data_IF_204386520637
#
_entry.id   IF_204386520637
#
_cell.length_a   1.000
_cell.length_b   1.000
_cell.length_c   1.000
_cell.angle_alpha   90.00
_cell.angle_beta   90.00
_cell.angle_gamma   90.00
#
_symmetry.space_group_name_H-M   'P 1'
#
loop_
_entity.id
_entity.type
_entity.pdbx_description
1 polymer ?
2 non-polymer ?
3 non-polymer ?
4 non-polymer ?
5 non-polymer ?
6 water ?
#
# COMPACT_ATOMS: atom_id res chain seq x y z
N UNK A 3 16.57 -25.15 -12.74
CA UNK A 3 17.16 -23.87 -13.13
C UNK A 3 16.42 -22.64 -12.56
N UNK A 4 17.18 -21.62 -12.18
CA UNK A 4 16.60 -20.43 -11.59
C UNK A 4 15.73 -19.67 -12.61
N UNK A 5 14.71 -18.96 -12.13
CA UNK A 5 13.98 -18.05 -13.02
C UNK A 5 14.88 -16.92 -13.50
N UNK A 6 14.69 -16.53 -14.75
CA UNK A 6 15.50 -15.50 -15.39
C UNK A 6 14.70 -14.20 -15.26
N UNK A 7 14.96 -13.45 -14.19
CA UNK A 7 14.07 -12.34 -13.83
C UNK A 7 14.89 -11.12 -13.42
N UNK A 8 14.27 -9.96 -13.55
CA UNK A 8 14.83 -8.68 -13.14
C UNK A 8 13.87 -8.12 -12.10
N UNK A 9 14.25 -8.18 -10.82
CA UNK A 9 13.35 -7.76 -9.75
C UNK A 9 13.24 -6.25 -9.64
N UNK A 10 13.98 -5.48 -10.45
CA UNK A 10 13.75 -4.05 -10.55
C UNK A 10 12.90 -3.68 -11.77
N UNK A 11 12.44 -4.65 -12.53
CA UNK A 11 11.63 -4.43 -13.74
C UNK A 11 10.15 -4.53 -13.39
N UNK A 12 9.41 -3.44 -13.63
CA UNK A 12 7.98 -3.43 -13.35
C UNK A 12 7.21 -4.52 -14.07
N UNK A 13 7.72 -4.98 -15.20
CA UNK A 13 7.02 -6.04 -15.92
C UNK A 13 7.04 -7.35 -15.16
N UNK A 14 8.05 -7.58 -14.32
CA UNK A 14 8.06 -8.79 -13.50
C UNK A 14 6.83 -8.83 -12.60
N UNK A 15 6.49 -7.71 -11.97
CA UNK A 15 5.41 -7.67 -11.00
C UNK A 15 4.05 -7.63 -11.67
N UNK A 16 4.00 -7.32 -12.96
CA UNK A 16 2.74 -7.41 -13.68
C UNK A 16 2.49 -8.81 -14.20
N UNK A 17 3.50 -9.68 -14.14
CA UNK A 17 3.37 -11.04 -14.60
C UNK A 17 2.69 -11.92 -13.55
N UNK A 18 1.71 -12.69 -13.99
CA UNK A 18 1.12 -13.69 -13.13
C UNK A 18 2.01 -14.91 -12.99
N UNK A 19 3.24 -14.87 -13.51
CA UNK A 19 4.27 -15.88 -13.25
C UNK A 19 5.21 -15.47 -12.12
N UNK A 20 5.01 -14.31 -11.53
CA UNK A 20 5.88 -13.88 -10.44
C UNK A 20 5.83 -14.85 -9.27
N UNK A 21 4.64 -15.32 -8.89
CA UNK A 21 4.60 -16.21 -7.74
C UNK A 21 5.30 -17.53 -8.00
N UNK A 22 5.30 -18.02 -9.23
CA UNK A 22 6.10 -19.20 -9.56
C UNK A 22 7.59 -18.92 -9.38
N UNK A 23 8.05 -17.72 -9.78
CA UNK A 23 9.45 -17.39 -9.56
C UNK A 23 9.78 -17.31 -8.09
N UNK A 24 8.89 -16.69 -7.30
CA UNK A 24 9.12 -16.63 -5.86
C UNK A 24 9.20 -18.01 -5.25
N UNK A 25 8.32 -18.93 -5.69
CA UNK A 25 8.32 -20.29 -5.17
C UNK A 25 9.67 -20.94 -5.38
N UNK A 26 10.26 -20.77 -6.56
CA UNK A 26 11.60 -21.32 -6.80
C UNK A 26 12.62 -20.71 -5.85
N UNK A 27 12.58 -19.39 -5.65
CA UNK A 27 13.55 -18.72 -4.78
C UNK A 27 13.43 -19.29 -3.39
N UNK A 28 12.18 -19.42 -2.88
CA UNK A 28 12.00 -19.87 -1.51
C UNK A 28 12.49 -21.29 -1.32
N UNK A 29 12.41 -22.13 -2.36
CA UNK A 29 12.79 -23.54 -2.25
C UNK A 29 14.27 -23.78 -2.55
N UNK A 30 14.96 -22.84 -3.21
CA UNK A 30 16.28 -23.14 -3.75
C UNK A 30 17.36 -22.14 -3.41
N UNK A 31 16.99 -20.87 -3.17
CA UNK A 31 17.96 -19.83 -2.83
C UNK A 31 17.22 -18.69 -2.17
N UNK A 32 16.91 -18.84 -0.88
CA UNK A 32 15.97 -17.90 -0.22
C UNK A 32 16.38 -16.45 -0.30
N UNK A 33 17.68 -16.18 -0.20
CA UNK A 33 18.19 -14.85 -0.47
C UNK A 33 18.74 -14.92 -1.89
N UNK A 34 17.90 -14.52 -2.82
CA UNK A 34 18.09 -14.77 -4.24
C UNK A 34 18.83 -13.60 -4.88
N UNK A 35 19.67 -13.89 -5.87
CA UNK A 35 20.21 -12.86 -6.75
C UNK A 35 19.60 -12.99 -8.14
N UNK A 36 19.03 -11.89 -8.63
CA UNK A 36 18.37 -11.90 -9.93
C UNK A 36 19.39 -11.85 -11.07
N UNK A 37 18.91 -11.69 -12.30
CA UNK A 37 19.79 -11.77 -13.46
C UNK A 37 20.84 -10.66 -13.47
N UNK A 38 20.61 -9.57 -12.75
CA UNK A 38 21.57 -8.47 -12.65
C UNK A 38 22.33 -8.49 -11.33
N UNK A 39 22.19 -9.55 -10.53
CA UNK A 39 22.88 -9.63 -9.25
C UNK A 39 22.19 -8.93 -8.10
N UNK A 40 20.97 -8.42 -8.31
CA UNK A 40 20.26 -7.75 -7.22
C UNK A 40 19.77 -8.80 -6.23
N UNK A 41 20.08 -8.60 -4.95
CA UNK A 41 19.71 -9.54 -3.89
C UNK A 41 18.31 -9.25 -3.38
N UNK A 42 17.59 -10.31 -3.02
CA UNK A 42 16.22 -10.19 -2.53
C UNK A 42 15.91 -11.32 -1.56
N UNK A 43 15.37 -10.96 -0.41
CA UNK A 43 14.90 -11.94 0.59
C UNK A 43 13.50 -12.41 0.20
N UNK A 44 13.37 -13.69 -0.11
CA UNK A 44 12.12 -14.24 -0.63
C UNK A 44 11.30 -14.99 0.40
N UNK A 45 11.93 -15.49 1.46
CA UNK A 45 11.19 -16.25 2.46
C UNK A 45 10.69 -15.33 3.56
N UNK A 46 9.60 -15.74 4.19
CA UNK A 46 9.12 -15.03 5.37
C UNK A 46 10.22 -14.93 6.44
N UNK A 47 10.93 -16.04 6.67
CA UNK A 47 11.98 -16.01 7.69
C UNK A 47 13.07 -15.01 7.35
N UNK A 48 13.51 -14.96 6.09
CA UNK A 48 14.58 -14.03 5.74
C UNK A 48 14.10 -12.59 5.82
N UNK A 49 12.86 -12.33 5.43
CA UNK A 49 12.35 -10.96 5.51
C UNK A 49 12.29 -10.51 6.97
N UNK A 50 11.69 -11.35 7.84
CA UNK A 50 11.60 -11.01 9.26
C UNK A 50 12.99 -10.82 9.86
N UNK A 51 13.93 -11.71 9.51
CA UNK A 51 15.25 -11.60 10.13
C UNK A 51 15.94 -10.33 9.71
N UNK A 52 15.73 -9.90 8.45
CA UNK A 52 16.32 -8.64 8.03
C UNK A 52 15.63 -7.46 8.71
N UNK A 53 14.30 -7.50 8.80
CA UNK A 53 13.55 -6.43 9.45
C UNK A 53 14.02 -6.22 10.87
N UNK A 54 14.34 -7.31 11.57
CA UNK A 54 14.72 -7.28 12.98
C UNK A 54 16.16 -6.85 13.18
N UNK A 55 16.92 -6.64 12.11
CA UNK A 55 18.32 -6.24 12.20
C UNK A 55 18.55 -4.92 11.46
N UNK A 56 17.90 -3.84 11.90
CA UNK A 56 18.02 -2.58 11.16
C UNK A 56 19.42 -1.97 11.18
N UNK A 57 20.29 -2.36 12.12
CA UNK A 57 21.64 -1.81 12.09
C UNK A 57 22.48 -2.45 10.99
N UNK A 58 22.12 -3.65 10.56
CA UNK A 58 22.75 -4.31 9.44
C UNK A 58 22.05 -4.03 8.13
N UNK A 59 20.72 -4.00 8.17
CA UNK A 59 19.87 -3.80 7.01
C UNK A 59 19.18 -2.45 7.21
N UNK A 60 19.81 -1.40 6.70
CA UNK A 60 19.47 -0.02 7.00
C UNK A 60 18.48 0.55 5.96
N UNK A 61 17.68 1.53 6.40
CA UNK A 61 16.82 2.29 5.50
C UNK A 61 17.47 3.57 5.01
N UNK A 62 18.64 3.93 5.55
CA UNK A 62 19.20 5.26 5.33
C UNK A 62 19.84 5.41 3.96
N UNK A 63 19.92 4.35 3.16
CA UNK A 63 20.29 4.49 1.76
C UNK A 63 19.12 4.69 0.83
N UNK A 64 17.90 4.77 1.35
CA UNK A 64 16.68 4.84 0.57
C UNK A 64 16.07 3.47 0.34
N UNK A 65 14.75 3.46 0.15
CA UNK A 65 14.01 2.19 0.06
C UNK A 65 13.77 1.71 -1.36
N UNK A 66 14.35 2.38 -2.38
CA UNK A 66 14.25 1.94 -3.78
C UNK A 66 15.61 1.48 -4.29
N UNK A 67 15.66 0.61 -5.29
CA UNK A 67 16.93 -0.05 -5.61
C UNK A 67 18.00 0.84 -6.19
N UNK A 68 17.64 1.86 -6.94
CA UNK A 68 18.69 2.66 -7.59
C UNK A 68 18.44 4.15 -7.44
N UNK A 69 18.02 4.54 -6.25
CA UNK A 69 17.68 5.93 -5.95
C UNK A 69 18.24 6.27 -4.57
N UNK A 70 18.72 7.48 -4.37
CA UNK A 70 19.30 7.86 -3.07
C UNK A 70 18.20 8.15 -2.06
N UNK A 71 18.61 8.24 -0.80
CA UNK A 71 17.68 8.52 0.28
C UNK A 71 17.08 9.92 0.15
N UNK A 72 15.81 10.03 0.54
CA UNK A 72 15.10 11.30 0.70
C UNK A 72 14.97 11.61 2.17
N UNK A 73 14.78 12.88 2.52
CA UNK A 73 14.74 13.25 3.95
C UNK A 73 13.36 13.04 4.56
N UNK A 74 13.00 11.77 4.74
CA UNK A 74 11.68 11.41 5.26
C UNK A 74 11.86 10.14 6.06
N UNK A 75 10.86 9.86 6.90
CA UNK A 75 11.01 8.85 7.95
C UNK A 75 11.31 7.47 7.38
N UNK A 76 10.76 7.14 6.20
CA UNK A 76 10.94 5.80 5.67
C UNK A 76 12.38 5.58 5.18
N UNK A 77 13.15 6.64 4.98
CA UNK A 77 14.55 6.56 4.59
C UNK A 77 15.47 6.92 5.75
N UNK A 78 15.03 6.68 6.98
CA UNK A 78 15.82 7.01 8.17
C UNK A 78 15.95 5.80 9.08
N UNK A 79 17.04 5.77 9.85
CA UNK A 79 17.23 4.78 10.89
C UNK A 79 17.04 5.42 12.25
N UNK A 80 16.78 4.58 13.26
CA UNK A 80 16.78 5.07 14.63
C UNK A 80 18.21 5.44 15.04
N UNK A 81 18.37 6.44 15.92
CA UNK A 81 17.30 7.16 16.65
C UNK A 81 16.55 8.26 15.89
N UNK A 82 17.10 8.79 14.80
CA UNK A 82 16.44 9.91 14.12
C UNK A 82 15.06 9.51 13.62
N UNK A 83 14.94 8.31 13.08
CA UNK A 83 13.66 7.81 12.59
C UNK A 83 12.61 7.82 13.68
N UNK A 84 12.98 7.39 14.89
CA UNK A 84 12.00 7.27 15.97
C UNK A 84 11.42 8.62 16.33
N UNK A 85 12.26 9.65 16.42
CA UNK A 85 11.75 10.99 16.72
C UNK A 85 10.80 11.47 15.63
N UNK A 86 11.22 11.32 14.35
CA UNK A 86 10.38 11.73 13.24
C UNK A 86 9.04 11.01 13.27
N UNK A 87 9.07 9.69 13.51
CA UNK A 87 7.83 8.94 13.52
C UNK A 87 6.94 9.33 14.68
N UNK A 88 7.53 9.54 15.86
CA UNK A 88 6.74 10.00 17.00
C UNK A 88 6.07 11.33 16.71
N UNK A 89 6.77 12.22 16.01
CA UNK A 89 6.16 13.51 15.68
C UNK A 89 4.99 13.31 14.73
N UNK A 90 5.18 12.51 13.67
CA UNK A 90 4.11 12.32 12.70
C UNK A 90 2.98 11.48 13.28
N UNK A 91 3.27 10.67 14.30
CA UNK A 91 2.26 9.80 14.89
C UNK A 91 1.09 10.57 15.47
N UNK A 92 1.27 11.86 15.77
CA UNK A 92 0.15 12.67 16.24
C UNK A 92 -1.04 12.61 15.29
N UNK A 93 -0.78 12.44 13.99
CA UNK A 93 -1.88 12.31 13.05
C UNK A 93 -2.50 10.94 12.97
N UNK A 94 -1.93 9.95 13.65
CA UNK A 94 -2.31 8.56 13.44
C UNK A 94 -2.54 7.82 14.74
N UNK A 95 -2.91 8.55 15.79
CA UNK A 95 -3.27 7.87 17.03
C UNK A 95 -4.52 7.03 16.78
N UNK A 96 -4.71 6.02 17.61
CA UNK A 96 -5.83 5.12 17.39
C UNK A 96 -7.15 5.87 17.47
N UNK A 97 -7.24 6.83 18.39
CA UNK A 97 -8.49 7.57 18.53
C UNK A 97 -8.76 8.45 17.32
N UNK A 98 -7.73 9.16 16.83
CA UNK A 98 -7.95 10.04 15.68
C UNK A 98 -8.38 9.23 14.47
N UNK A 99 -7.76 8.08 14.24
CA UNK A 99 -8.13 7.28 13.07
C UNK A 99 -9.53 6.69 13.23
N UNK A 100 -9.82 6.11 14.40
CA UNK A 100 -11.14 5.51 14.57
C UNK A 100 -12.24 6.55 14.44
N UNK A 101 -11.97 7.79 14.86
CA UNK A 101 -12.95 8.85 14.77
C UNK A 101 -13.32 9.22 13.34
N UNK A 102 -12.53 8.80 12.35
CA UNK A 102 -12.85 9.07 10.95
C UNK A 102 -13.89 8.13 10.38
N UNK A 103 -14.34 7.14 11.14
CA UNK A 103 -15.21 6.10 10.61
C UNK A 103 -16.43 6.68 9.89
N UNK A 104 -17.19 7.56 10.56
CA UNK A 104 -18.41 8.07 9.93
C UNK A 104 -18.11 8.81 8.64
N UNK A 105 -17.05 9.63 8.62
CA UNK A 105 -16.74 10.40 7.43
C UNK A 105 -16.28 9.50 6.28
N UNK A 106 -15.51 8.45 6.60
CA UNK A 106 -15.08 7.52 5.55
C UNK A 106 -16.27 6.75 5.01
N UNK A 107 -17.15 6.30 5.91
CA UNK A 107 -18.36 5.60 5.49
C UNK A 107 -19.20 6.48 4.56
N UNK A 108 -19.31 7.77 4.87
CA UNK A 108 -20.10 8.67 4.01
C UNK A 108 -19.50 8.74 2.62
N UNK A 109 -18.17 8.79 2.52
CA UNK A 109 -17.53 8.80 1.20
C UNK A 109 -17.80 7.50 0.46
N UNK A 110 -17.76 6.37 1.17
CA UNK A 110 -18.08 5.09 0.52
C UNK A 110 -19.48 5.13 -0.05
N UNK A 111 -20.45 5.59 0.75
CA UNK A 111 -21.83 5.66 0.27
C UNK A 111 -22.02 6.61 -0.90
N UNK A 112 -21.31 7.75 -0.91
CA UNK A 112 -21.38 8.66 -2.06
C UNK A 112 -20.85 7.98 -3.31
N UNK A 113 -19.72 7.27 -3.19
CA UNK A 113 -19.15 6.61 -4.36
C UNK A 113 -20.06 5.50 -4.87
N UNK A 114 -20.63 4.69 -3.99
CA UNK A 114 -21.55 3.67 -4.44
C UNK A 114 -22.82 4.30 -5.03
N UNK A 115 -23.30 5.40 -4.46
CA UNK A 115 -24.46 6.11 -5.02
C UNK A 115 -24.22 6.52 -6.46
N UNK A 116 -22.98 6.81 -6.83
CA UNK A 116 -22.68 7.28 -8.19
C UNK A 116 -22.78 6.17 -9.24
N UNK A 117 -22.74 4.90 -8.84
CA UNK A 117 -22.80 3.80 -9.78
C UNK A 117 -23.97 2.85 -9.56
N UNK A 118 -24.64 2.90 -8.40
CA UNK A 118 -25.57 1.82 -8.05
C UNK A 118 -26.74 1.71 -9.02
N UNK A 119 -27.16 2.81 -9.66
CA UNK A 119 -28.26 2.75 -10.61
C UNK A 119 -27.85 2.14 -11.95
N UNK A 120 -26.55 2.08 -12.26
CA UNK A 120 -26.11 1.71 -13.60
C UNK A 120 -26.12 0.20 -13.82
N UNK A 121 -25.86 -0.59 -12.78
CA UNK A 121 -25.71 -2.01 -12.94
C UNK A 121 -24.35 -2.47 -13.43
N UNK A 122 -23.42 -1.55 -13.66
CA UNK A 122 -22.06 -1.90 -14.07
C UNK A 122 -21.16 -0.77 -13.61
N UNK A 123 -19.95 -1.09 -13.16
CA UNK A 123 -18.95 -0.06 -12.99
C UNK A 123 -17.58 -0.69 -13.17
N UNK A 124 -16.57 0.15 -13.28
CA UNK A 124 -15.20 -0.33 -13.18
C UNK A 124 -14.84 -0.24 -11.69
N UNK A 125 -14.70 -1.38 -11.02
CA UNK A 125 -14.51 -1.35 -9.58
C UNK A 125 -13.24 -0.57 -9.21
N UNK A 126 -12.20 -0.67 -10.06
CA UNK A 126 -10.98 0.09 -9.81
C UNK A 126 -11.25 1.59 -9.93
N UNK A 127 -11.73 2.03 -11.09
CA UNK A 127 -11.85 3.46 -11.33
C UNK A 127 -12.89 4.12 -10.43
N UNK A 128 -13.96 3.39 -10.10
CA UNK A 128 -15.14 4.02 -9.55
C UNK A 128 -15.26 3.83 -8.05
N UNK A 129 -14.52 2.86 -7.47
CA UNK A 129 -14.64 2.59 -6.03
C UNK A 129 -13.28 2.48 -5.37
N UNK A 130 -12.42 1.59 -5.89
CA UNK A 130 -11.17 1.28 -5.20
C UNK A 130 -10.19 2.44 -5.20
N UNK A 131 -10.02 3.11 -6.35
CA UNK A 131 -9.09 4.23 -6.43
C UNK A 131 -9.64 5.49 -5.77
N UNK A 132 -10.91 5.87 -5.97
CA UNK A 132 -11.35 7.17 -5.43
C UNK A 132 -11.54 7.19 -3.92
N UNK A 133 -11.92 6.08 -3.28
CA UNK A 133 -12.19 6.18 -1.84
C UNK A 133 -10.94 6.58 -1.05
N UNK A 134 -9.79 5.90 -1.19
CA UNK A 134 -8.63 6.31 -0.40
C UNK A 134 -8.16 7.71 -0.76
N UNK A 135 -8.27 8.11 -2.03
CA UNK A 135 -7.93 9.48 -2.42
C UNK A 135 -8.79 10.49 -1.68
N UNK A 136 -10.10 10.25 -1.65
CA UNK A 136 -10.99 11.22 -1.02
C UNK A 136 -10.70 11.35 0.48
N UNK A 137 -10.39 10.23 1.15
CA UNK A 137 -10.11 10.27 2.58
C UNK A 137 -8.86 11.08 2.84
N UNK A 138 -7.78 10.76 2.11
CA UNK A 138 -6.51 11.44 2.38
C UNK A 138 -6.58 12.89 1.90
N UNK A 139 -7.27 13.13 0.78
CA UNK A 139 -7.45 14.50 0.33
C UNK A 139 -8.21 15.33 1.34
N UNK A 140 -9.25 14.76 1.97
CA UNK A 140 -9.98 15.52 2.96
C UNK A 140 -9.10 15.85 4.16
N UNK A 141 -8.23 14.91 4.57
CA UNK A 141 -7.32 15.19 5.67
C UNK A 141 -6.37 16.32 5.35
N UNK A 142 -6.00 16.48 4.06
CA UNK A 142 -5.04 17.48 3.63
C UNK A 142 -5.69 18.77 3.14
N UNK A 143 -7.02 18.88 3.21
CA UNK A 143 -7.69 20.10 2.80
C UNK A 143 -7.83 20.28 1.32
N UNK A 144 -7.87 19.18 0.56
CA UNK A 144 -7.98 19.25 -0.90
C UNK A 144 -9.45 19.37 -1.28
N UNK A 145 -9.79 20.39 -2.09
CA UNK A 145 -11.15 20.49 -2.58
C UNK A 145 -11.50 19.24 -3.40
N UNK A 146 -12.74 18.76 -3.32
CA UNK A 146 -13.08 17.53 -4.08
C UNK A 146 -12.71 17.60 -5.55
N UNK A 147 -12.98 18.72 -6.21
CA UNK A 147 -12.70 18.86 -7.63
C UNK A 147 -11.21 18.99 -7.93
N UNK A 148 -10.36 19.08 -6.91
CA UNK A 148 -8.91 19.05 -7.08
C UNK A 148 -8.30 17.70 -6.73
N UNK A 149 -9.10 16.71 -6.32
CA UNK A 149 -8.53 15.39 -5.99
C UNK A 149 -7.80 14.80 -7.19
N UNK A 150 -8.34 14.95 -8.39
CA UNK A 150 -7.72 14.34 -9.56
C UNK A 150 -6.32 14.91 -9.80
N UNK A 151 -6.16 16.21 -9.53
CA UNK A 151 -4.84 16.82 -9.67
C UNK A 151 -3.83 16.21 -8.71
N UNK A 152 -4.22 16.05 -7.43
CA UNK A 152 -3.33 15.44 -6.44
C UNK A 152 -3.07 13.99 -6.78
N UNK A 153 -4.07 13.29 -7.30
CA UNK A 153 -3.86 11.89 -7.69
C UNK A 153 -2.89 11.79 -8.85
N UNK A 154 -2.94 12.74 -9.79
CA UNK A 154 -1.98 12.79 -10.88
C UNK A 154 -0.56 13.01 -10.37
N UNK A 155 -0.36 13.98 -9.47
CA UNK A 155 0.98 14.17 -8.90
C UNK A 155 1.44 12.90 -8.21
N UNK A 156 0.51 12.23 -7.52
CA UNK A 156 0.84 11.02 -6.78
C UNK A 156 1.23 9.90 -7.73
N UNK A 157 0.51 9.79 -8.86
CA UNK A 157 0.85 8.79 -9.85
C UNK A 157 2.25 9.06 -10.40
N UNK A 158 2.54 10.34 -10.69
CA UNK A 158 3.86 10.72 -11.20
C UNK A 158 4.95 10.27 -10.22
N UNK A 159 4.75 10.58 -8.94
CA UNK A 159 5.78 10.29 -7.96
C UNK A 159 5.91 8.79 -7.71
N UNK A 160 4.79 8.06 -7.65
CA UNK A 160 4.90 6.62 -7.39
C UNK A 160 5.48 5.91 -8.61
N UNK A 161 5.24 6.44 -9.80
CA UNK A 161 5.89 5.90 -10.99
C UNK A 161 7.40 6.12 -10.96
N UNK A 162 7.83 7.30 -10.48
CA UNK A 162 9.26 7.54 -10.28
C UNK A 162 9.86 6.52 -9.31
N UNK A 163 9.17 6.26 -8.21
CA UNK A 163 9.64 5.28 -7.23
C UNK A 163 9.59 3.87 -7.78
N UNK A 164 8.76 3.63 -8.80
CA UNK A 164 8.46 2.30 -9.32
C UNK A 164 9.27 1.95 -10.56
N UNK A 165 10.29 2.74 -10.90
CA UNK A 165 11.01 2.52 -12.15
C UNK A 165 12.30 3.33 -12.10
N UNK A 166 13.03 3.28 -13.21
CA UNK A 166 14.19 4.14 -13.47
C UNK A 166 13.76 5.10 -14.57
N UNK A 167 13.35 6.31 -14.18
CA UNK A 167 12.67 7.20 -15.13
C UNK A 167 13.64 7.75 -16.16
N UNK A 168 13.10 8.11 -17.32
CA UNK A 168 13.81 8.91 -18.28
C UNK A 168 13.97 10.33 -17.75
N UNK A 169 14.72 11.15 -18.49
CA UNK A 169 14.87 12.55 -18.09
C UNK A 169 13.54 13.28 -18.14
N UNK A 170 12.71 12.98 -19.15
CA UNK A 170 11.42 13.63 -19.27
C UNK A 170 10.52 13.28 -18.09
N UNK A 171 10.56 12.01 -17.66
CA UNK A 171 9.75 11.63 -16.52
C UNK A 171 10.37 12.12 -15.21
N UNK A 172 11.69 12.29 -15.16
CA UNK A 172 12.32 12.97 -14.03
C UNK A 172 11.82 14.41 -13.92
N UNK A 173 11.77 15.14 -15.03
CA UNK A 173 11.24 16.49 -15.02
C UNK A 173 9.80 16.54 -14.52
N UNK A 174 8.95 15.62 -15.01
CA UNK A 174 7.56 15.58 -14.56
C UNK A 174 7.51 15.35 -13.06
N UNK A 175 8.36 14.46 -12.55
CA UNK A 175 8.39 14.18 -11.12
C UNK A 175 8.74 15.45 -10.35
N UNK A 176 9.76 16.17 -10.81
CA UNK A 176 10.17 17.38 -10.10
C UNK A 176 9.08 18.44 -10.15
N UNK A 177 8.40 18.56 -11.30
CA UNK A 177 7.32 19.52 -11.43
C UNK A 177 6.19 19.18 -10.47
N UNK A 178 5.83 17.89 -10.36
CA UNK A 178 4.79 17.49 -9.43
C UNK A 178 5.17 17.81 -7.99
N UNK A 179 6.42 17.51 -7.61
CA UNK A 179 6.87 17.85 -6.27
C UNK A 179 6.75 19.35 -6.02
N UNK A 180 7.17 20.16 -6.99
CA UNK A 180 7.12 21.60 -6.81
C UNK A 180 5.69 22.07 -6.59
N UNK A 181 4.73 21.49 -7.34
CA UNK A 181 3.33 21.87 -7.16
C UNK A 181 2.80 21.43 -5.80
N UNK A 182 3.13 20.20 -5.38
CA UNK A 182 2.72 19.75 -4.05
C UNK A 182 3.34 20.63 -2.98
N UNK A 183 4.63 20.92 -3.13
CA UNK A 183 5.33 21.77 -2.17
C UNK A 183 4.64 23.12 -2.02
N UNK A 184 4.27 23.73 -3.14
CA UNK A 184 3.62 25.04 -3.10
C UNK A 184 2.30 24.97 -2.34
N UNK A 185 1.48 23.97 -2.67
CA UNK A 185 0.18 23.84 -2.02
C UNK A 185 0.36 23.64 -0.53
N UNK A 186 1.28 22.75 -0.15
CA UNK A 186 1.39 22.36 1.25
C UNK A 186 1.99 23.48 2.09
N UNK A 187 2.93 24.25 1.53
CA UNK A 187 3.45 25.39 2.29
C UNK A 187 2.39 26.44 2.53
N UNK A 188 1.44 26.57 1.60
CA UNK A 188 0.31 27.49 1.84
C UNK A 188 -0.56 26.96 3.00
N UNK A 189 -0.82 25.66 3.02
CA UNK A 189 -1.64 25.07 4.11
C UNK A 189 -0.91 25.28 5.46
N UNK A 190 0.40 25.05 5.47
CA UNK A 190 1.19 25.17 6.73
C UNK A 190 1.09 26.60 7.24
N UNK A 191 1.24 27.58 6.35
CA UNK A 191 1.19 29.00 6.78
C UNK A 191 -0.20 29.31 7.33
N UNK A 192 -1.24 28.84 6.67
CA UNK A 192 -2.63 29.11 7.09
C UNK A 192 -2.94 28.46 8.44
N UNK A 193 -2.52 27.20 8.63
CA UNK A 193 -2.81 26.46 9.88
C UNK A 193 -2.02 27.06 11.04
N UNK A 194 -0.80 27.51 10.79
CA UNK A 194 -0.06 28.23 11.88
C UNK A 194 -0.74 29.51 12.42
N UNK A 195 -1.44 30.17 11.51
CA UNK A 195 -2.18 31.39 11.93
C UNK A 195 -3.60 31.06 12.40
N UNK A 196 -4.30 30.14 11.73
CA UNK A 196 -5.68 29.75 12.11
C UNK A 196 -5.75 28.22 12.19
N UNK A 197 -5.32 27.60 13.31
CA UNK A 197 -5.30 26.15 13.43
C UNK A 197 -6.70 25.51 13.32
N UNK A 198 -6.76 24.35 12.66
CA UNK A 198 -8.03 23.61 12.55
C UNK A 198 -7.79 22.20 13.14
N UNK A 199 -8.60 21.22 12.75
CA UNK A 199 -8.40 19.82 13.21
C UNK A 199 -7.93 18.94 12.05
N UNK A 200 -7.35 19.55 11.02
CA UNK A 200 -6.85 18.79 9.85
C UNK A 200 -5.45 18.23 10.12
N UNK A 201 -4.93 17.43 9.20
CA UNK A 201 -3.63 16.76 9.41
C UNK A 201 -2.51 17.79 9.56
N UNK A 202 -2.47 18.80 8.68
CA UNK A 202 -1.39 19.77 8.82
C UNK A 202 -1.45 20.47 10.18
N UNK A 203 -2.66 20.83 10.65
CA UNK A 203 -2.78 21.43 11.97
C UNK A 203 -2.22 20.51 13.06
N UNK A 204 -2.62 19.24 13.04
CA UNK A 204 -2.17 18.33 14.09
C UNK A 204 -0.66 18.14 14.02
N UNK A 205 -0.11 18.06 12.80
CA UNK A 205 1.33 17.87 12.66
C UNK A 205 2.11 19.11 13.07
N UNK A 206 1.59 20.31 12.78
CA UNK A 206 2.27 21.54 13.19
C UNK A 206 2.39 21.60 14.71
N UNK A 207 1.32 21.21 15.42
CA UNK A 207 1.33 21.30 16.88
C UNK A 207 2.06 20.14 17.56
N UNK A 208 2.41 19.08 16.83
CA UNK A 208 3.05 17.93 17.45
C UNK A 208 4.41 18.32 18.02
N UNK A 209 4.69 17.86 19.25
CA UNK A 209 5.97 18.11 19.90
C UNK A 209 6.43 16.86 20.64
N UNK A 210 7.69 16.49 20.43
CA UNK A 210 8.29 15.30 21.03
C UNK A 210 9.71 15.65 21.45
N UNK A 211 10.05 15.33 22.70
CA UNK A 211 11.41 15.57 23.20
C UNK A 211 11.82 17.04 23.01
N UNK A 212 10.86 17.95 23.13
CA UNK A 212 11.12 19.37 22.91
C UNK A 212 11.33 19.77 21.47
N UNK A 213 11.02 18.90 20.50
CA UNK A 213 11.25 19.18 19.10
C UNK A 213 9.94 19.24 18.33
N UNK A 214 9.96 19.97 17.20
CA UNK A 214 8.81 20.02 16.31
C UNK A 214 9.25 19.74 14.87
N UNK A 215 8.26 19.49 14.01
CA UNK A 215 8.54 19.29 12.59
C UNK A 215 8.81 20.63 11.92
N UNK A 216 9.87 20.69 11.13
CA UNK A 216 10.13 21.88 10.33
C UNK A 216 9.21 21.90 9.11
N UNK A 217 9.12 23.05 8.46
CA UNK A 217 8.33 23.15 7.23
C UNK A 217 8.82 22.15 6.19
N UNK A 218 10.13 22.03 6.02
CA UNK A 218 10.71 21.06 5.09
C UNK A 218 10.20 19.66 5.41
N UNK A 219 10.25 19.28 6.69
CA UNK A 219 9.82 17.94 7.10
C UNK A 219 8.32 17.77 6.93
N UNK A 220 7.54 18.82 7.21
CA UNK A 220 6.09 18.71 7.03
C UNK A 220 5.75 18.42 5.57
N UNK A 221 6.45 19.05 4.62
CA UNK A 221 6.17 18.80 3.22
C UNK A 221 6.50 17.35 2.88
N UNK A 222 7.68 16.87 3.30
CA UNK A 222 8.10 15.52 2.92
C UNK A 222 7.22 14.47 3.58
N UNK A 223 6.92 14.63 4.87
CA UNK A 223 6.16 13.60 5.58
C UNK A 223 4.72 13.59 5.11
N UNK A 224 4.12 14.75 4.83
CA UNK A 224 2.75 14.71 4.33
C UNK A 224 2.70 14.16 2.91
N UNK A 225 3.79 14.31 2.14
CA UNK A 225 3.82 13.74 0.80
C UNK A 225 3.90 12.21 0.86
N UNK A 226 4.74 11.68 1.79
CA UNK A 226 4.77 10.25 2.06
C UNK A 226 3.38 9.74 2.42
N UNK A 227 2.67 10.49 3.28
CA UNK A 227 1.32 10.11 3.69
C UNK A 227 0.34 10.18 2.51
N UNK A 228 0.43 11.23 1.68
CA UNK A 228 -0.46 11.36 0.54
C UNK A 228 -0.35 10.14 -0.35
N UNK A 229 0.87 9.74 -0.66
CA UNK A 229 1.06 8.67 -1.63
C UNK A 229 0.77 7.31 -1.00
N UNK A 230 1.12 7.12 0.28
CA UNK A 230 0.60 5.94 0.98
C UNK A 230 -0.91 5.93 0.98
N UNK A 231 -1.53 7.09 1.21
CA UNK A 231 -2.98 7.15 1.24
C UNK A 231 -3.63 6.85 -0.10
N UNK A 232 -3.02 7.29 -1.20
CA UNK A 232 -3.73 7.23 -2.47
C UNK A 232 -3.14 6.28 -3.51
N UNK A 233 -2.07 5.53 -3.19
CA UNK A 233 -1.48 4.60 -4.15
C UNK A 233 -1.42 3.15 -3.70
N UNK A 234 -1.84 2.83 -2.48
CA UNK A 234 -1.66 1.48 -1.93
C UNK A 234 -2.99 0.77 -1.69
N UNK A 235 -3.81 1.31 -0.79
CA UNK A 235 -5.05 0.67 -0.36
C UNK A 235 -5.93 0.30 -1.53
N UNK A 236 -5.96 1.17 -2.57
CA UNK A 236 -6.76 0.90 -3.75
C UNK A 236 -6.54 -0.52 -4.28
N UNK A 237 -5.30 -1.02 -4.22
CA UNK A 237 -4.99 -2.30 -4.82
C UNK A 237 -5.44 -3.46 -3.96
N UNK A 238 -5.51 -3.25 -2.64
CA UNK A 238 -6.12 -4.28 -1.82
C UNK A 238 -7.63 -4.28 -1.98
N UNK A 239 -8.23 -3.09 -2.11
CA UNK A 239 -9.68 -3.03 -2.34
C UNK A 239 -10.04 -3.76 -3.63
N UNK A 240 -9.33 -3.49 -4.73
CA UNK A 240 -9.70 -4.12 -5.98
C UNK A 240 -9.30 -5.60 -5.99
N UNK A 241 -8.04 -5.91 -5.68
CA UNK A 241 -7.60 -7.30 -5.78
C UNK A 241 -8.20 -8.18 -4.70
N UNK A 242 -8.49 -7.61 -3.54
CA UNK A 242 -9.15 -8.39 -2.50
C UNK A 242 -10.59 -8.70 -2.85
N UNK A 243 -11.32 -7.70 -3.37
CA UNK A 243 -12.68 -7.95 -3.83
C UNK A 243 -12.68 -8.92 -4.99
N UNK A 244 -11.69 -8.83 -5.88
CA UNK A 244 -11.59 -9.78 -6.97
C UNK A 244 -11.56 -11.22 -6.45
N UNK A 245 -10.79 -11.47 -5.39
CA UNK A 245 -10.74 -12.84 -4.86
C UNK A 245 -12.05 -13.28 -4.24
N UNK A 246 -12.80 -12.36 -3.63
CA UNK A 246 -14.12 -12.71 -3.11
C UNK A 246 -15.06 -13.09 -4.25
N UNK A 247 -14.94 -12.41 -5.40
CA UNK A 247 -15.81 -12.71 -6.53
C UNK A 247 -15.39 -13.98 -7.27
N UNK A 248 -14.09 -14.27 -7.30
CA UNK A 248 -13.61 -15.48 -7.98
C UNK A 248 -13.96 -16.73 -7.21
N UNK A 249 -14.06 -16.63 -5.89
CA UNK A 249 -14.32 -17.76 -5.00
C UNK A 249 -15.62 -17.39 -4.31
N UNK A 250 -16.76 -17.66 -4.95
CA UNK A 250 -18.00 -17.11 -4.42
C UNK A 250 -18.41 -17.70 -3.09
N UNK A 251 -17.86 -18.85 -2.71
CA UNK A 251 -18.10 -19.34 -1.36
C UNK A 251 -17.58 -18.34 -0.33
N UNK A 252 -16.50 -17.62 -0.67
CA UNK A 252 -15.95 -16.63 0.24
C UNK A 252 -16.85 -15.40 0.31
N UNK A 253 -17.33 -14.93 -0.84
CA UNK A 253 -18.31 -13.86 -0.88
C UNK A 253 -19.53 -14.22 -0.05
N UNK A 254 -20.03 -15.46 -0.22
CA UNK A 254 -21.23 -15.89 0.49
C UNK A 254 -21.01 -15.94 2.00
N UNK A 255 -19.83 -16.41 2.44
CA UNK A 255 -19.54 -16.44 3.87
C UNK A 255 -19.64 -15.03 4.46
N UNK A 256 -19.03 -14.05 3.79
CA UNK A 256 -19.03 -12.68 4.31
C UNK A 256 -20.43 -12.08 4.26
N UNK A 257 -21.20 -12.39 3.22
CA UNK A 257 -22.56 -11.87 3.13
C UNK A 257 -23.41 -12.32 4.31
N UNK A 258 -23.19 -13.52 4.78
CA UNK A 258 -24.06 -14.04 5.83
C UNK A 258 -23.53 -13.74 7.23
N UNK A 259 -22.28 -13.30 7.37
CA UNK A 259 -21.68 -13.13 8.70
C UNK A 259 -20.75 -11.92 8.76
N UNK A 260 -21.28 -10.76 9.19
CA UNK A 260 -20.43 -9.56 9.27
C UNK A 260 -19.24 -9.70 10.19
N UNK A 261 -19.29 -10.60 11.17
CA UNK A 261 -18.16 -10.75 12.09
C UNK A 261 -16.97 -11.42 11.43
N UNK A 262 -17.11 -11.94 10.21
CA UNK A 262 -15.96 -12.45 9.47
C UNK A 262 -15.21 -11.36 8.73
N UNK A 263 -15.71 -10.12 8.72
CA UNK A 263 -15.04 -9.09 7.94
C UNK A 263 -13.61 -8.82 8.38
N UNK A 264 -13.27 -8.73 9.68
CA UNK A 264 -11.85 -8.45 10.00
C UNK A 264 -10.89 -9.48 9.44
N UNK A 265 -11.21 -10.78 9.53
CA UNK A 265 -10.35 -11.79 8.95
C UNK A 265 -10.28 -11.70 7.43
N UNK A 266 -11.39 -11.31 6.79
CA UNK A 266 -11.38 -11.11 5.34
C UNK A 266 -10.45 -10.00 4.94
N UNK A 267 -10.47 -8.88 5.66
CA UNK A 267 -9.58 -7.77 5.32
C UNK A 267 -8.12 -8.23 5.42
N UNK A 268 -7.79 -9.02 6.47
CA UNK A 268 -6.42 -9.51 6.59
C UNK A 268 -6.04 -10.42 5.42
N UNK A 269 -6.94 -11.27 4.97
CA UNK A 269 -6.64 -12.13 3.84
C UNK A 269 -6.54 -11.34 2.53
N UNK A 270 -7.35 -10.29 2.38
CA UNK A 270 -7.19 -9.42 1.22
C UNK A 270 -5.81 -8.78 1.21
N UNK A 271 -5.33 -8.32 2.38
CA UNK A 271 -4.01 -7.74 2.48
C UNK A 271 -2.90 -8.76 2.20
N UNK A 272 -2.98 -9.95 2.80
CA UNK A 272 -1.98 -10.98 2.53
C UNK A 272 -1.87 -11.24 1.04
N UNK A 273 -3.02 -11.44 0.40
CA UNK A 273 -3.05 -11.88 -0.99
C UNK A 273 -2.54 -10.79 -1.93
N UNK A 274 -2.95 -9.54 -1.70
CA UNK A 274 -2.70 -8.50 -2.70
C UNK A 274 -1.32 -7.88 -2.54
N UNK A 275 -0.79 -7.79 -1.30
CA UNK A 275 0.51 -7.20 -1.01
C UNK A 275 0.84 -6.05 -1.96
N UNK A 276 0.14 -4.91 -1.88
CA UNK A 276 0.37 -3.84 -2.86
C UNK A 276 1.81 -3.38 -2.95
N UNK A 277 2.50 -3.31 -1.81
CA UNK A 277 3.92 -2.97 -1.79
C UNK A 277 4.69 -4.26 -2.02
N UNK A 278 5.32 -4.37 -3.20
CA UNK A 278 6.00 -5.59 -3.58
C UNK A 278 7.36 -5.73 -2.93
N UNK A 279 8.00 -4.62 -2.62
CA UNK A 279 9.31 -4.68 -1.99
C UNK A 279 9.65 -3.34 -1.38
N UNK A 280 10.53 -3.41 -0.39
CA UNK A 280 11.21 -2.24 0.09
C UNK A 280 12.68 -2.63 0.19
N UNK A 281 13.60 -1.70 -0.04
CA UNK A 281 15.02 -2.05 -0.02
C UNK A 281 15.65 -1.77 1.35
N UNK A 282 16.75 -2.48 1.61
CA UNK A 282 17.62 -2.24 2.75
C UNK A 282 19.04 -2.19 2.25
N UNK A 283 19.85 -1.28 2.77
CA UNK A 283 21.25 -1.21 2.38
C UNK A 283 22.09 -1.90 3.46
N UNK A 284 23.02 -2.75 3.03
CA UNK A 284 23.89 -3.47 3.96
C UNK A 284 24.94 -2.52 4.53
N UNK A 285 25.07 -2.53 5.85
CA UNK A 285 26.09 -1.72 6.51
C UNK A 285 27.39 -2.49 6.71
N UNK A 286 27.43 -3.78 6.39
CA UNK A 286 28.62 -4.59 6.52
C UNK A 286 28.45 -5.82 5.64
N UNK A 287 29.55 -6.42 5.23
CA UNK A 287 29.49 -7.74 4.61
C UNK A 287 28.83 -8.70 5.59
N UNK A 288 27.98 -9.58 5.06
CA UNK A 288 27.31 -10.51 5.96
C UNK A 288 26.86 -11.75 5.18
N UNK A 289 26.89 -12.89 5.87
CA UNK A 289 26.36 -14.14 5.36
C UNK A 289 24.93 -14.27 5.88
N UNK A 290 23.95 -14.17 4.99
CA UNK A 290 22.56 -14.04 5.40
C UNK A 290 21.73 -15.16 4.77
N UNK A 291 21.25 -16.11 5.60
CA UNK A 291 20.45 -17.23 5.11
C UNK A 291 21.05 -17.86 3.86
N UNK A 292 22.37 -18.04 3.87
CA UNK A 292 23.06 -18.79 2.84
C UNK A 292 23.65 -17.96 1.73
N UNK A 293 23.40 -16.64 1.71
CA UNK A 293 23.90 -15.78 0.64
C UNK A 293 24.85 -14.73 1.19
N UNK A 294 25.99 -14.59 0.55
CA UNK A 294 26.97 -13.58 0.92
C UNK A 294 26.50 -12.23 0.40
N UNK A 295 26.40 -11.26 1.27
CA UNK A 295 25.98 -9.90 0.91
C UNK A 295 27.10 -8.93 1.22
N UNK A 296 27.20 -7.87 0.45
CA UNK A 296 28.34 -6.97 0.51
C UNK A 296 27.92 -5.61 1.07
N UNK A 297 28.77 -5.04 1.92
CA UNK A 297 28.52 -3.70 2.44
C UNK A 297 28.21 -2.73 1.30
N UNK A 298 27.13 -1.97 1.47
CA UNK A 298 26.75 -0.94 0.52
C UNK A 298 25.80 -1.38 -0.57
N UNK A 299 25.56 -2.67 -0.75
CA UNK A 299 24.54 -3.08 -1.72
C UNK A 299 23.17 -3.08 -1.08
N UNK A 300 22.15 -3.00 -1.93
CA UNK A 300 20.77 -3.03 -1.47
C UNK A 300 20.17 -4.41 -1.68
N UNK A 301 19.38 -4.84 -0.70
CA UNK A 301 18.61 -6.07 -0.79
C UNK A 301 17.13 -5.72 -0.68
N UNK A 302 16.31 -6.33 -1.53
CA UNK A 302 14.88 -6.12 -1.49
C UNK A 302 14.26 -7.06 -0.45
N UNK A 303 13.24 -6.59 0.24
CA UNK A 303 12.34 -7.45 1.03
C UNK A 303 11.14 -7.75 0.14
N UNK A 304 10.91 -9.02 -0.21
CA UNK A 304 9.82 -9.36 -1.15
C UNK A 304 8.59 -9.74 -0.35
N UNK A 305 7.75 -8.73 -0.06
CA UNK A 305 6.63 -8.96 0.86
C UNK A 305 5.59 -9.89 0.28
N UNK A 306 5.32 -9.83 -1.03
CA UNK A 306 4.34 -10.77 -1.58
C UNK A 306 4.88 -12.19 -1.51
N UNK A 307 6.18 -12.38 -1.82
CA UNK A 307 6.75 -13.71 -1.68
C UNK A 307 6.62 -14.24 -0.26
N UNK A 308 6.91 -13.41 0.74
CA UNK A 308 6.79 -13.84 2.13
C UNK A 308 5.34 -14.20 2.45
N UNK A 309 4.38 -13.46 1.89
CA UNK A 309 2.97 -13.69 2.15
C UNK A 309 2.46 -14.98 1.53
N UNK A 310 3.23 -15.59 0.62
CA UNK A 310 2.87 -16.84 0.00
C UNK A 310 3.81 -17.96 0.42
N UNK A 311 4.51 -17.77 1.53
CA UNK A 311 5.48 -18.75 2.00
C UNK A 311 4.76 -19.89 2.72
N UNK A 312 4.82 -21.08 2.14
CA UNK A 312 4.13 -22.25 2.68
C UNK A 312 4.65 -22.66 4.05
N UNK A 313 5.84 -22.22 4.43
CA UNK A 313 6.35 -22.53 5.77
C UNK A 313 5.55 -21.82 6.85
N UNK A 314 4.85 -20.74 6.49
CA UNK A 314 4.08 -19.94 7.42
C UNK A 314 2.59 -20.02 7.14
N UNK A 315 2.19 -20.01 5.87
CA UNK A 315 0.79 -19.97 5.47
C UNK A 315 0.47 -21.27 4.76
N UNK A 316 -0.30 -22.13 5.42
CA UNK A 316 -0.67 -23.40 4.81
C UNK A 316 -1.51 -23.13 3.57
N UNK A 317 -1.21 -23.86 2.49
CA UNK A 317 -1.90 -23.73 1.22
C UNK A 317 -2.03 -22.25 0.85
N UNK A 318 -0.92 -21.58 0.63
CA UNK A 318 -0.96 -20.11 0.47
C UNK A 318 -1.70 -19.64 -0.77
N UNK A 319 -1.87 -20.48 -1.79
CA UNK A 319 -2.64 -20.11 -2.96
C UNK A 319 -4.14 -20.33 -2.78
N UNK A 320 -4.56 -20.70 -1.59
CA UNK A 320 -5.97 -20.74 -1.25
C UNK A 320 -6.33 -19.43 -0.54
N UNK A 321 -7.22 -18.65 -1.13
CA UNK A 321 -7.74 -17.45 -0.50
C UNK A 321 -8.80 -17.87 0.51
N UNK A 322 -8.55 -17.57 1.78
CA UNK A 322 -9.42 -18.07 2.87
C UNK A 322 -9.63 -16.93 3.86
N UNK A 323 -10.81 -16.30 3.81
CA UNK A 323 -11.08 -15.17 4.71
C UNK A 323 -10.99 -15.57 6.19
N UNK A 324 -11.14 -16.86 6.50
CA UNK A 324 -11.13 -17.34 7.88
C UNK A 324 -9.73 -17.63 8.40
N UNK A 325 -8.71 -17.47 7.56
CA UNK A 325 -7.35 -17.86 7.88
C UNK A 325 -6.91 -17.31 9.24
N UNK A 326 -6.51 -18.23 10.13
CA UNK A 326 -6.01 -17.89 11.45
C UNK A 326 -4.94 -18.91 11.77
N UNK A 327 -3.68 -18.50 11.99
CA UNK A 327 -3.23 -17.12 12.03
C UNK A 327 -3.06 -16.52 10.63
N UNK A 328 -2.94 -15.20 10.58
CA UNK A 328 -2.70 -14.52 9.31
C UNK A 328 -1.71 -13.38 9.53
N UNK A 329 -0.49 -13.74 9.93
CA UNK A 329 0.53 -12.75 10.26
C UNK A 329 1.29 -12.30 9.02
N UNK A 330 0.54 -11.76 8.05
CA UNK A 330 1.14 -11.37 6.78
C UNK A 330 2.01 -10.14 6.95
N UNK A 331 2.85 -9.90 5.95
CA UNK A 331 3.80 -8.81 5.92
C UNK A 331 3.41 -7.72 4.91
N UNK A 332 2.11 -7.58 4.59
CA UNK A 332 1.76 -6.51 3.63
C UNK A 332 2.18 -5.14 4.12
N UNK A 333 2.12 -4.91 5.43
CA UNK A 333 2.54 -3.66 6.05
C UNK A 333 3.98 -3.71 6.56
N UNK A 334 4.73 -4.73 6.19
CA UNK A 334 6.07 -4.92 6.73
C UNK A 334 6.06 -5.35 8.19
N UNK A 335 7.14 -5.01 8.88
CA UNK A 335 7.35 -5.49 10.25
C UNK A 335 8.47 -4.67 10.86
N UNK A 336 8.36 -4.38 12.15
CA UNK A 336 9.49 -3.78 12.83
C UNK A 336 9.41 -2.27 12.92
N UNK A 337 10.59 -1.64 12.93
CA UNK A 337 10.53 -0.22 13.23
C UNK A 337 9.86 0.60 12.12
N UNK A 338 9.78 0.13 10.88
CA UNK A 338 9.12 0.86 9.81
C UNK A 338 7.70 0.38 9.52
N UNK A 339 7.16 -0.53 10.35
CA UNK A 339 5.81 -1.04 10.16
C UNK A 339 4.85 0.08 9.79
N UNK A 340 4.05 -0.13 8.73
CA UNK A 340 3.28 0.95 8.13
C UNK A 340 2.52 1.79 9.16
N UNK A 341 2.80 3.10 9.16
CA UNK A 341 2.12 3.99 10.08
C UNK A 341 0.64 4.14 9.74
N UNK A 342 0.29 3.93 8.47
CA UNK A 342 -1.07 4.08 8.01
C UNK A 342 -1.91 2.84 8.10
N UNK A 343 -1.43 1.80 8.78
CA UNK A 343 -2.10 0.50 8.66
C UNK A 343 -3.53 0.55 9.20
N UNK A 344 -3.77 1.29 10.30
CA UNK A 344 -5.12 1.33 10.86
C UNK A 344 -6.07 2.04 9.91
N UNK A 345 -5.60 3.15 9.30
CA UNK A 345 -6.42 3.88 8.34
C UNK A 345 -6.73 3.03 7.12
N UNK A 346 -5.72 2.33 6.59
CA UNK A 346 -5.94 1.46 5.45
C UNK A 346 -6.95 0.36 5.78
N UNK A 347 -6.79 -0.28 6.95
CA UNK A 347 -7.73 -1.34 7.35
C UNK A 347 -9.15 -0.79 7.52
N UNK A 348 -9.28 0.42 8.06
CA UNK A 348 -10.60 1.02 8.25
C UNK A 348 -11.27 1.31 6.91
N UNK A 349 -10.52 1.88 5.96
CA UNK A 349 -11.07 2.10 4.62
C UNK A 349 -11.48 0.79 3.98
N UNK A 350 -10.64 -0.24 4.08
CA UNK A 350 -10.99 -1.53 3.48
C UNK A 350 -12.26 -2.09 4.10
N UNK A 351 -12.36 -2.03 5.43
CA UNK A 351 -13.54 -2.55 6.12
C UNK A 351 -14.80 -1.82 5.69
N UNK A 352 -14.75 -0.48 5.70
CA UNK A 352 -15.96 0.29 5.47
C UNK A 352 -16.43 0.16 4.03
N UNK A 353 -15.50 0.15 3.06
CA UNK A 353 -15.96 0.01 1.69
C UNK A 353 -16.44 -1.41 1.43
N UNK A 354 -15.74 -2.41 1.96
CA UNK A 354 -16.13 -3.80 1.68
C UNK A 354 -17.49 -4.12 2.28
N UNK A 355 -17.75 -3.66 3.52
CA UNK A 355 -19.05 -3.96 4.10
C UNK A 355 -20.18 -3.34 3.28
N UNK A 356 -19.95 -2.16 2.71
CA UNK A 356 -20.97 -1.51 1.89
C UNK A 356 -21.12 -2.16 0.52
N UNK A 357 -20.01 -2.60 -0.08
CA UNK A 357 -20.08 -3.34 -1.34
C UNK A 357 -20.89 -4.61 -1.14
N UNK A 358 -20.61 -5.35 -0.05
CA UNK A 358 -21.31 -6.62 0.17
C UNK A 358 -22.81 -6.39 0.33
N UNK A 359 -23.22 -5.33 1.01
CA UNK A 359 -24.64 -5.17 1.31
C UNK A 359 -25.39 -4.31 0.31
N UNK A 360 -24.72 -3.45 -0.46
CA UNK A 360 -25.40 -2.63 -1.45
C UNK A 360 -25.28 -3.19 -2.86
N UNK A 361 -24.26 -3.99 -3.15
CA UNK A 361 -24.09 -4.67 -4.44
C UNK A 361 -24.07 -6.18 -4.20
N UNK A 362 -25.15 -6.73 -3.62
CA UNK A 362 -25.04 -8.10 -3.06
C UNK A 362 -24.85 -9.19 -4.09
N UNK A 363 -25.20 -8.95 -5.35
CA UNK A 363 -25.01 -9.93 -6.41
C UNK A 363 -23.86 -9.55 -7.35
N UNK A 364 -22.93 -8.74 -6.86
CA UNK A 364 -21.78 -8.31 -7.66
C UNK A 364 -21.08 -9.50 -8.30
N UNK A 365 -20.68 -9.34 -9.57
CA UNK A 365 -19.87 -10.35 -10.23
C UNK A 365 -18.93 -9.71 -11.24
N UNK A 366 -17.85 -10.42 -11.53
CA UNK A 366 -16.90 -9.98 -12.53
C UNK A 366 -17.48 -10.14 -13.94
N UNK A 367 -17.19 -9.16 -14.82
CA UNK A 367 -17.62 -9.29 -16.22
C UNK A 367 -16.82 -10.38 -16.92
N UNK A 368 -15.50 -10.32 -16.81
CA UNK A 368 -14.62 -11.30 -17.42
C UNK A 368 -13.57 -11.69 -16.39
N UNK A 369 -13.06 -12.91 -16.53
CA UNK A 369 -12.26 -13.50 -15.46
C UNK A 369 -10.86 -12.91 -15.44
N UNK A 370 -9.99 -13.50 -14.62
CA UNK A 370 -8.73 -12.87 -14.24
C UNK A 370 -7.69 -12.98 -15.32
N UNK A 371 -7.80 -14.00 -16.16
CA UNK A 371 -6.80 -14.23 -17.19
C UNK A 371 -6.67 -13.05 -18.13
N UNK A 372 -7.63 -12.13 -18.13
CA UNK A 372 -7.63 -10.98 -19.02
C UNK A 372 -7.58 -9.65 -18.27
N UNK A 373 -7.47 -9.67 -16.92
CA UNK A 373 -7.39 -8.47 -16.09
C UNK A 373 -5.94 -8.16 -15.75
N UNK A 374 -5.34 -7.17 -16.37
CA UNK A 374 -3.92 -6.91 -16.18
C UNK A 374 -3.61 -6.19 -14.88
N UNK A 375 -2.39 -6.43 -14.43
CA UNK A 375 -1.76 -5.74 -13.32
C UNK A 375 -0.86 -4.64 -13.86
N UNK A 376 -0.75 -3.55 -13.10
CA UNK A 376 0.06 -2.42 -13.53
C UNK A 376 1.55 -2.76 -13.49
N UNK A 377 2.28 -2.60 -14.60
CA UNK A 377 3.75 -2.74 -14.52
C UNK A 377 4.32 -1.64 -13.61
N UNK A 378 5.00 -2.06 -12.56
CA UNK A 378 5.61 -1.18 -11.59
C UNK A 378 6.45 -2.05 -10.69
N UNK A 379 7.64 -1.57 -10.32
CA UNK A 379 8.54 -2.39 -9.51
C UNK A 379 8.37 -2.20 -8.00
N UNK A 380 7.39 -1.39 -7.58
CA UNK A 380 7.30 -0.96 -6.19
C UNK A 380 5.90 -1.24 -5.65
N UNK A 381 4.90 -0.54 -6.16
CA UNK A 381 3.50 -0.70 -5.75
C UNK A 381 2.71 -1.07 -7.00
N UNK A 382 1.88 -2.11 -6.89
CA UNK A 382 1.13 -2.54 -8.08
C UNK A 382 -0.15 -3.27 -7.68
N UNK A 383 -1.12 -3.20 -8.58
CA UNK A 383 -2.35 -3.97 -8.50
C UNK A 383 -3.12 -3.83 -9.81
N UNK A 384 -4.40 -4.17 -9.78
CA UNK A 384 -5.20 -4.21 -11.00
C UNK A 384 -5.35 -2.84 -11.66
N UNK A 385 -5.29 -2.83 -13.00
CA UNK A 385 -5.58 -1.61 -13.76
C UNK A 385 -7.07 -1.33 -13.85
N UNK A 386 -7.88 -2.36 -13.97
CA UNK A 386 -9.29 -2.24 -14.28
C UNK A 386 -9.99 -3.50 -13.79
N UNK A 387 -11.24 -3.34 -13.39
CA UNK A 387 -12.04 -4.47 -12.93
C UNK A 387 -13.52 -4.25 -13.19
N UNK A 388 -13.96 -4.48 -14.42
CA UNK A 388 -15.39 -4.33 -14.74
C UNK A 388 -16.22 -5.34 -13.97
N UNK A 389 -17.30 -4.85 -13.34
CA UNK A 389 -18.19 -5.65 -12.52
C UNK A 389 -19.62 -5.25 -12.82
N UNK A 390 -20.54 -6.20 -12.65
CA UNK A 390 -21.97 -5.98 -12.87
C UNK A 390 -22.73 -6.42 -11.62
N UNK A 391 -23.95 -5.89 -11.50
CA UNK A 391 -24.75 -6.08 -10.30
C UNK A 391 -26.17 -5.62 -10.61
N UNK A 392 -27.12 -6.07 -9.82
CA UNK A 392 -28.48 -5.59 -9.99
C UNK A 392 -28.57 -4.14 -9.53
N UNK A 393 -29.11 -3.24 -10.33
CA UNK A 393 -29.17 -1.83 -9.94
C UNK A 393 -30.02 -1.63 -8.69
N UNK A 394 -29.73 -0.54 -8.01
CA UNK A 394 -30.50 -0.14 -6.83
C UNK A 394 -30.50 1.38 -6.75
N UNK A 395 -31.45 1.97 -6.04
CA UNK A 395 -31.48 3.43 -5.92
C UNK A 395 -30.43 3.91 -4.92
N UNK A 396 -29.97 5.15 -5.07
CA UNK A 396 -28.95 5.66 -4.14
C UNK A 396 -29.53 5.92 -2.75
N UNK A 397 -28.63 6.01 -1.78
CA UNK A 397 -29.02 6.36 -0.43
C UNK A 397 -29.15 7.87 -0.26
N UNK A 398 -28.30 8.64 -0.93
CA UNK A 398 -28.35 10.09 -0.86
C UNK A 398 -28.04 10.66 0.52
#
# INVERSE_FOLDING_TARGET
GTEAPDVDLADGNFYASREARAAYRWMRANQPVFRDRNGLAAASTYQAVIDAERQPELFSNAGGIRPDQPALPMMIDMDDPAHLLRRKLVNAGFTRKRVKDKEASIAALCDTLIDAVCERGECDFVRDLAAPLPMAVIGDMLGVRPEQRDMFLRWSDDLVTFLSSHVSQEDFQITMDAFAAYNDFTRATIAARRADPTDDLVSVLVSSEVDGERLSDDELVMETLLILIGGDETTRHTLSGGTEQLLRNRDQWDLLQRDPSLLPGAIEEMLRWTAPVKNMCRVLTADTEFHGTALCAGEKMMLLFESANFDEAVFCEPEKFDVQRNPNSHLAFGFGTHFCLGNQLARLELSLMTERVLRRLPDLRLVADDSVLPLRPANFVSGLESMPVVFTPSPPLG
#
